data_IF_749507872060
#
_entry.id   IF_749507872060
#
_cell.length_a   1.000
_cell.length_b   1.000
_cell.length_c   1.000
_cell.angle_alpha   90.00
_cell.angle_beta   90.00
_cell.angle_gamma   90.00
#
_symmetry.space_group_name_H-M   'P 1'
#
loop_
_entity.id
_entity.type
_entity.pdbx_description
1 polymer ?
#
# COMPACT_ATOMS: atom_id res chain seq x y z
N UNK A 1 -37.05 -20.50 21.88
CA UNK A 1 -37.62 -20.17 21.05
C UNK A 1 -36.23 -19.38 20.02
N UNK A 2 -36.17 -19.77 18.95
CA UNK A 2 -35.12 -18.67 18.30
C UNK A 2 -35.34 -17.40 17.28
N UNK A 3 -34.82 -16.70 17.62
CA UNK A 3 -35.50 -15.57 17.59
C UNK A 3 -34.80 -15.12 15.87
N UNK A 4 -36.21 -14.71 15.52
CA UNK A 4 -35.96 -14.42 13.75
C UNK A 4 -34.79 -12.53 13.61
N UNK A 5 -34.17 -13.01 12.79
CA UNK A 5 -33.14 -12.27 12.36
C UNK A 5 -33.55 -10.55 12.70
N UNK A 6 -34.56 -10.53 12.15
CA UNK A 6 -35.17 -9.21 12.61
C UNK A 6 -35.21 -8.88 14.02
N UNK A 7 -35.73 -9.68 14.95
CA UNK A 7 -35.99 -9.62 16.34
C UNK A 7 -34.35 -9.65 17.04
N UNK A 8 -33.00 -10.82 16.50
CA UNK A 8 -31.58 -10.11 17.01
C UNK A 8 -31.65 -8.98 16.30
N UNK A 9 -31.65 -8.19 15.21
CA UNK A 9 -31.43 -6.36 14.56
C UNK A 9 -31.98 -6.04 15.76
N UNK A 10 -33.16 -5.82 16.33
CA UNK A 10 -34.11 -4.65 16.75
C UNK A 10 -33.74 -4.54 18.33
N UNK A 11 -33.21 -5.85 18.90
CA UNK A 11 -33.00 -5.76 20.18
C UNK A 11 -30.81 -5.62 20.91
N UNK A 12 -30.31 -5.94 19.69
CA UNK A 12 -28.63 -5.45 19.87
C UNK A 12 -28.22 -7.07 20.19
N UNK A 13 -29.21 -7.76 20.26
CA UNK A 13 -28.30 -8.96 21.14
C UNK A 13 -27.44 -10.08 20.41
N UNK A 14 -27.45 -9.20 19.08
CA UNK A 14 -26.08 -9.62 18.11
C UNK A 14 -24.86 -9.51 18.51
N UNK A 15 -24.59 -8.61 19.54
CA UNK A 15 -22.94 -8.77 20.32
C UNK A 15 -22.93 -9.91 21.16
N UNK A 16 -23.94 -10.04 21.92
CA UNK A 16 -24.17 -10.85 22.69
C UNK A 16 -23.98 -12.68 21.83
N UNK A 17 -24.54 -12.65 20.57
CA UNK A 17 -24.41 -13.81 19.95
C UNK A 17 -23.20 -14.03 19.06
N UNK A 18 -22.66 -12.85 19.36
CA UNK A 18 -21.54 -12.97 17.97
C UNK A 18 -19.93 -13.97 19.01
N UNK A 19 -19.79 -15.07 17.54
CA UNK A 19 -18.75 -15.75 18.02
C UNK A 19 -17.54 -15.33 16.90
N UNK A 20 -16.84 -15.30 18.20
CA UNK A 20 -15.13 -14.70 16.92
C UNK A 20 -14.83 -15.83 15.96
N UNK A 21 -14.45 -15.72 15.02
CA UNK A 21 -13.26 -16.72 14.06
C UNK A 21 -12.13 -16.32 14.77
N UNK A 22 -11.23 -17.18 14.07
CA UNK A 22 -9.96 -17.27 15.35
C UNK A 22 -9.10 -15.80 14.99
N UNK A 23 -8.86 -15.58 13.94
CA UNK A 23 -8.21 -14.38 13.64
C UNK A 23 -9.17 -12.96 14.22
N UNK A 24 -10.07 -13.25 14.52
CA UNK A 24 -11.02 -12.44 15.26
C UNK A 24 -10.95 -12.14 16.60
N UNK A 25 -10.67 -13.50 17.04
CA UNK A 25 -10.19 -13.51 18.40
C UNK A 25 -9.21 -12.76 18.88
N UNK A 26 -8.13 -13.51 18.03
CA UNK A 26 -6.55 -12.56 18.16
C UNK A 26 -6.59 -11.13 17.97
N UNK A 27 -7.74 -10.54 16.92
CA UNK A 27 -7.94 -9.11 17.06
C UNK A 27 -8.10 -8.21 18.23
N UNK A 28 -9.42 -8.78 18.63
CA UNK A 28 -10.49 -8.26 19.41
C UNK A 28 -9.48 -7.94 21.06
N UNK A 29 -8.83 -8.95 21.22
CA UNK A 29 -7.64 -8.98 22.56
C UNK A 29 -6.49 -8.21 22.36
N UNK A 30 -5.95 -7.78 21.44
CA UNK A 30 -4.58 -7.17 20.92
C UNK A 30 -5.09 -5.69 21.48
N UNK A 31 -4.29 -5.28 22.34
CA UNK A 31 -3.55 -3.95 23.31
C UNK A 31 -3.34 -3.06 21.98
N UNK A 32 -2.65 -3.50 20.39
CA UNK A 32 -2.13 -2.63 19.71
C UNK A 32 -2.45 -1.41 19.18
N UNK A 33 -2.06 -0.41 19.13
CA UNK A 33 -2.48 1.05 18.81
C UNK A 33 -2.83 1.23 17.24
N UNK A 34 -2.03 0.66 16.55
CA UNK A 34 -2.59 0.18 15.35
C UNK A 34 -2.93 -1.77 14.99
N UNK A 35 -4.31 -1.85 14.76
CA UNK A 35 -4.38 -3.38 14.25
C UNK A 35 -5.10 -3.30 13.00
N UNK A 36 -4.22 -4.46 12.25
CA UNK A 36 -4.56 -4.02 10.50
C UNK A 36 -5.08 -5.71 10.87
N UNK A 37 -6.38 -5.73 10.10
CA UNK A 37 -7.15 -7.16 10.01
C UNK A 37 -7.11 -7.45 8.26
N UNK A 38 -5.99 -7.54 7.93
CA UNK A 38 -6.09 -8.27 6.49
C UNK A 38 -6.70 -9.71 6.59
N UNK A 39 -7.95 -9.58 5.54
CA UNK A 39 -8.26 -10.88 5.37
C UNK A 39 -9.56 -10.98 3.91
N UNK A 40 -9.71 -12.19 2.87
CA UNK A 40 -10.05 -12.56 2.18
C UNK A 40 -11.30 -11.85 2.38
N UNK A 41 -12.16 -12.18 1.04
CA UNK A 41 -13.61 -11.64 0.52
C UNK A 41 -14.48 -12.85 1.60
N UNK A 42 -15.70 -12.40 2.38
CA UNK A 42 -16.28 -13.23 3.17
C UNK A 42 -15.46 -13.78 4.29
N UNK A 43 -14.50 -13.41 4.84
CA UNK A 43 -13.16 -14.30 6.25
C UNK A 43 -14.28 -13.07 7.13
N UNK A 44 -15.44 -12.57 7.45
CA UNK A 44 -15.71 -11.85 8.70
C UNK A 44 -15.41 -10.77 8.97
N UNK A 45 -14.27 -10.27 8.51
CA UNK A 45 -12.96 -8.94 8.90
C UNK A 45 -14.27 -7.77 9.10
N UNK A 46 -15.12 -7.14 8.06
CA UNK A 46 -16.19 -6.62 8.57
C UNK A 46 -17.15 -6.45 9.61
N UNK A 47 -17.40 -7.83 10.00
CA UNK A 47 -18.23 -8.50 10.86
C UNK A 47 -17.11 -8.20 12.39
N UNK A 48 -16.45 -8.37 12.41
CA UNK A 48 -15.61 -8.45 13.65
C UNK A 48 -15.14 -7.15 14.30
N UNK A 49 -14.37 -6.56 13.05
CA UNK A 49 -13.81 -5.03 13.30
C UNK A 49 -15.21 -4.15 13.06
N UNK A 50 -16.01 -3.82 12.71
CA UNK A 50 -17.28 -2.72 12.35
C UNK A 50 -18.26 -3.09 13.20
N UNK A 51 -19.07 -4.69 13.58
CA UNK A 51 -20.28 -4.89 13.67
C UNK A 51 -19.69 -5.36 14.66
N UNK A 52 -18.58 -5.79 15.62
CA UNK A 52 -18.11 -6.16 16.75
C UNK A 52 -17.86 -5.35 17.65
N UNK A 53 -15.89 -5.01 17.35
CA UNK A 53 -15.11 -4.32 17.70
C UNK A 53 -15.47 -2.92 17.85
N UNK A 54 -15.88 -2.20 17.27
CA UNK A 54 -16.66 -0.62 17.14
C UNK A 54 -18.00 -0.49 17.95
N UNK A 55 -18.93 -1.67 17.87
CA UNK A 55 -20.13 -1.22 17.87
C UNK A 55 -19.92 -1.41 20.13
N UNK A 56 -19.33 -2.48 20.75
CA UNK A 56 -18.88 -3.14 21.81
C UNK A 56 -17.91 -1.71 22.30
N UNK A 57 -16.95 -1.23 21.52
CA UNK A 57 -16.37 -0.16 22.14
C UNK A 57 -17.09 0.92 22.46
N UNK A 58 -17.77 1.38 21.54
CA UNK A 58 -18.95 2.73 21.54
C UNK A 58 -19.76 2.79 22.60
N UNK A 59 -20.09 1.13 22.72
CA UNK A 59 -21.40 1.05 23.89
C UNK A 59 -20.54 0.85 25.42
N UNK A 60 -19.34 0.93 25.34
CA UNK A 60 -18.44 1.00 26.78
C UNK A 60 -18.24 -0.42 27.20
N UNK A 61 -18.50 -2.08 26.58
CA UNK A 61 -18.67 -3.25 27.01
C UNK A 61 -17.58 -4.11 26.25
N UNK A 62 -16.39 -3.41 25.61
CA UNK A 62 -15.53 -4.12 24.98
C UNK A 62 -14.84 -5.16 26.18
N UNK A 63 -14.68 -6.20 25.86
CA UNK A 63 -13.75 -6.92 27.19
C UNK A 63 -12.97 -6.90 26.75
N UNK A 64 -12.04 -6.69 26.13
CA UNK A 64 -10.49 -6.13 25.98
C UNK A 64 -10.14 -4.79 26.25
N UNK A 65 -10.77 -3.80 26.04
CA UNK A 65 -10.39 -1.91 26.25
C UNK A 65 -11.10 -1.75 26.74
N UNK A 66 -11.03 -0.42 27.69
CA UNK A 66 -11.49 0.69 28.42
C UNK A 66 -11.76 1.70 27.21
N UNK A 67 -13.25 2.10 27.57
CA UNK A 67 -13.66 3.07 26.37
C UNK A 67 -13.54 4.46 27.29
N UNK A 68 -13.16 5.78 27.18
CA UNK A 68 -12.75 7.06 27.17
C UNK A 68 -14.57 7.37 27.97
N UNK A 69 -15.12 8.38 28.82
CA UNK A 69 -15.95 8.54 28.63
C UNK A 69 -16.35 10.24 27.56
N UNK A 70 -17.08 10.00 27.10
CA UNK A 70 -17.50 10.81 25.95
C UNK A 70 -16.86 10.61 24.99
N UNK A 71 -16.08 9.52 24.70
CA UNK A 71 -15.12 8.89 23.61
C UNK A 71 -16.20 9.40 22.22
N UNK A 72 -15.09 10.19 21.08
CA UNK A 72 -15.26 10.27 20.10
C UNK A 72 -14.22 9.60 19.21
N UNK A 73 -14.91 8.78 18.34
CA UNK A 73 -14.85 7.40 17.66
C UNK A 73 -15.32 7.93 16.16
N UNK A 74 -14.15 7.56 15.14
CA UNK A 74 -14.04 7.30 13.74
C UNK A 74 -14.76 6.46 12.63
N UNK A 75 -15.63 6.42 12.28
CA UNK A 75 -16.05 5.12 11.82
C UNK A 75 -15.56 5.56 9.91
N UNK A 76 -14.90 4.65 8.97
CA UNK A 76 -14.79 5.15 7.51
C UNK A 76 -15.24 4.12 6.99
N UNK A 77 -15.20 4.42 5.24
CA UNK A 77 -15.20 3.39 4.45
C UNK A 77 -14.45 3.93 3.40
N UNK A 78 -14.28 3.75 2.11
CA UNK A 78 -14.16 4.42 0.46
C UNK A 78 -15.02 5.51 0.10
N UNK A 79 -16.62 4.90 0.31
CA UNK A 79 -17.29 6.16 -0.47
C UNK A 79 -18.66 6.33 0.78
N UNK A 80 -19.43 7.29 0.33
CA UNK A 80 -20.45 7.28 1.57
C UNK A 80 -21.56 6.82 1.10
N UNK A 81 -21.98 6.09 -0.11
CA UNK A 81 -22.50 4.67 -0.36
C UNK A 81 -22.46 3.85 0.63
N UNK A 82 -21.22 3.59 0.87
CA UNK A 82 -20.54 1.87 1.08
C UNK A 82 -20.93 2.19 2.58
N UNK A 83 -20.29 3.66 3.25
CA UNK A 83 -20.91 3.87 4.69
C UNK A 83 -22.10 3.82 5.18
N UNK A 84 -22.88 4.35 4.26
CA UNK A 84 -24.50 4.04 4.60
C UNK A 84 -25.19 2.41 4.25
N UNK A 85 -24.34 2.19 3.20
CA UNK A 85 -25.21 0.50 3.18
C UNK A 85 -24.59 -0.56 4.38
N UNK A 86 -22.82 -0.71 3.97
CA UNK A 86 -21.96 -1.79 4.81
C UNK A 86 -21.69 -1.33 6.25
N UNK A 87 -21.90 -0.23 6.47
CA UNK A 87 -21.13 0.43 7.94
C UNK A 87 -22.57 0.43 8.77
N UNK A 88 -23.13 1.40 8.32
CA UNK A 88 -24.67 1.67 9.21
C UNK A 88 -25.83 0.83 8.69
N UNK A 89 -25.92 0.35 7.78
CA UNK A 89 -27.40 -0.70 7.65
C UNK A 89 -26.78 -1.93 7.91
N UNK A 90 -26.15 -2.53 7.73
CA UNK A 90 -25.52 -3.91 7.31
C UNK A 90 -25.11 -4.47 8.95
N UNK A 91 -23.88 -3.25 9.33
CA UNK A 91 -23.23 -3.73 10.17
C UNK A 91 -23.86 -2.53 12.03
N UNK A 92 -23.51 -1.57 11.94
CA UNK A 92 -24.00 -0.71 13.13
C UNK A 92 -25.43 -1.45 13.18
N UNK A 93 -25.93 -1.22 13.03
CA UNK A 93 -27.46 -1.23 13.18
C UNK A 93 -27.83 -2.84 13.71
N UNK A 94 -27.26 -3.76 13.33
CA UNK A 94 -26.97 -4.69 13.54
C UNK A 94 -26.76 -5.28 14.83
N UNK A 95 -25.46 -4.72 15.64
CA UNK A 95 -24.80 -4.83 16.45
C UNK A 95 -25.02 -3.83 17.75
N UNK A 96 -25.46 -2.57 17.30
CA UNK A 96 -26.00 -1.11 18.53
C UNK A 96 -27.29 -1.18 18.46
N UNK A 97 -27.75 -1.53 19.26
CA UNK A 97 -29.26 -1.10 19.66
C UNK A 97 -29.85 0.10 19.38
N UNK A 98 -30.79 0.16 18.87
CA UNK A 98 -31.24 1.50 18.84
C UNK A 98 -31.88 2.02 19.82
N UNK A 99 -32.37 1.46 20.70
CA UNK A 99 -32.08 2.35 21.95
C UNK A 99 -31.20 2.94 22.46
N UNK A 100 -30.33 2.44 22.26
CA UNK A 100 -28.66 3.30 22.44
C UNK A 100 -28.18 4.74 22.00
N UNK A 101 -28.95 4.89 20.69
CA UNK A 101 -28.83 5.86 20.39
C UNK A 101 -29.56 6.73 20.45
N UNK A 102 -28.90 8.37 21.02
CA UNK A 102 -29.21 9.22 21.16
C UNK A 102 -30.06 10.03 19.86
N UNK A 103 -31.62 10.73 20.17
CA UNK A 103 -31.74 11.17 19.22
C UNK A 103 -31.13 12.85 18.91
N UNK A 104 -31.21 13.68 17.83
CA UNK A 104 -30.96 13.51 16.79
C UNK A 104 -30.10 12.65 15.79
N UNK A 105 -29.92 11.88 15.21
CA UNK A 105 -28.74 11.09 14.23
C UNK A 105 -28.81 12.90 13.49
N UNK A 106 -27.42 12.89 13.66
CA UNK A 106 -27.03 14.18 12.29
C UNK A 106 -26.96 13.22 10.77
N UNK A 107 -27.48 13.64 9.67
CA UNK A 107 -27.53 12.63 8.69
C UNK A 107 -26.53 13.26 7.42
N UNK A 108 -25.70 12.76 6.53
CA UNK A 108 -25.07 13.23 5.72
C UNK A 108 -26.01 12.99 4.32
N UNK A 109 -26.98 11.92 4.18
CA UNK A 109 -27.87 11.92 3.11
C UNK A 109 -28.77 11.25 4.09
N UNK A 110 -30.29 12.16 4.27
CA UNK A 110 -31.60 11.41 5.36
C UNK A 110 -31.97 10.68 4.35
N UNK A 111 -32.21 10.95 3.05
CA UNK A 111 -33.28 10.13 1.89
C UNK A 111 -32.60 8.47 2.20
N UNK A 112 -31.41 8.41 1.66
CA UNK A 112 -30.46 7.66 1.73
C UNK A 112 -30.37 6.98 2.69
N UNK A 113 -30.65 7.31 3.97
CA UNK A 113 -30.04 6.68 5.45
C UNK A 113 -29.06 7.06 5.98
N UNK A 114 -27.63 7.56 5.45
CA UNK A 114 -26.49 8.08 5.27
C UNK A 114 -26.23 8.85 6.69
N UNK A 115 -25.71 8.44 7.71
CA UNK A 115 -25.66 8.99 8.89
C UNK A 115 -24.29 9.58 8.52
N UNK A 116 -23.89 11.43 9.40
CA UNK A 116 -22.65 11.67 9.33
C UNK A 116 -21.85 11.75 10.97
N UNK A 117 -23.23 11.53 11.83
CA UNK A 117 -22.70 11.47 13.23
C UNK A 117 -24.09 11.00 13.89
N UNK A 118 -23.76 10.00 14.83
CA UNK A 118 -24.62 9.47 15.92
C UNK A 118 -24.32 9.36 17.13
N UNK A 119 -25.21 9.48 17.95
CA UNK A 119 -24.50 10.22 19.63
C UNK A 119 -25.62 8.80 20.31
N UNK A 120 -24.52 8.33 21.25
CA UNK A 120 -24.90 7.33 22.19
C UNK A 120 -25.12 7.96 23.52
N UNK A 121 -26.43 7.13 24.42
CA UNK A 121 -26.79 7.31 25.55
C UNK A 121 -25.79 7.65 26.83
N UNK A 122 -24.91 7.06 26.16
CA UNK A 122 -23.57 6.74 27.14
C UNK A 122 -22.82 8.24 27.04
N UNK A 123 -23.38 9.37 25.87
CA UNK A 123 -22.55 10.26 25.65
C UNK A 123 -21.23 10.02 24.66
N UNK A 124 -20.99 8.91 24.56
CA UNK A 124 -20.27 8.22 23.25
C UNK A 124 -20.82 9.22 21.68
N UNK A 125 -19.89 9.10 21.15
CA UNK A 125 -20.33 9.38 18.84
C UNK A 125 -19.31 8.90 18.60
N UNK A 126 -20.14 8.62 17.80
CA UNK A 126 -19.42 8.38 16.18
C UNK A 126 -20.09 8.81 15.23
N UNK A 127 -18.41 9.14 14.55
CA UNK A 127 -18.55 10.27 13.15
C UNK A 127 -17.85 9.32 12.58
N UNK A 128 -18.97 9.38 10.97
CA UNK A 128 -18.47 8.65 10.07
C UNK A 128 -18.06 9.64 8.84
N UNK A 129 -17.08 8.96 8.07
CA UNK A 129 -16.25 9.51 7.08
C UNK A 129 -16.41 8.72 5.67
N UNK A 130 -15.86 9.41 4.57
CA UNK A 130 -15.88 8.73 3.44
C UNK A 130 -14.38 8.83 2.71
N UNK A 131 -13.69 7.79 2.45
CA UNK A 131 -12.13 8.08 2.10
C UNK A 131 -12.09 9.13 0.47
N UNK A 132 -13.45 8.77 -0.22
CA UNK A 132 -13.27 9.68 -0.85
C UNK A 132 -13.32 11.67 -1.08
N UNK A 133 -13.56 11.79 0.21
CA UNK A 133 -13.57 12.96 0.32
C UNK A 133 -12.16 13.61 0.79
N UNK A 134 -11.11 12.67 0.59
CA UNK A 134 -9.92 13.02 0.97
C UNK A 134 -8.87 13.73 1.85
N UNK A 135 -7.84 13.67 2.29
CA UNK A 135 -7.29 14.04 3.51
C UNK A 135 -7.99 14.65 4.31
N UNK A 136 -8.09 16.41 3.85
CA UNK A 136 -8.70 17.29 4.64
C UNK A 136 -9.96 17.39 5.33
N UNK A 137 -10.67 15.98 5.10
CA UNK A 137 -12.22 15.33 5.56
C UNK A 137 -11.47 14.90 7.21
N UNK A 138 -9.92 14.24 7.51
CA UNK A 138 -9.80 13.93 8.10
C UNK A 138 -9.04 14.68 9.42
N UNK A 139 -9.02 16.07 9.08
CA UNK A 139 -8.46 16.98 10.15
C UNK A 139 -9.31 17.07 10.72
N UNK A 140 -9.00 18.16 11.78
CA UNK A 140 -10.01 18.27 12.87
C UNK A 140 -9.62 17.75 14.39
N UNK A 141 -10.66 18.00 15.33
CA UNK A 141 -10.67 17.25 16.51
C UNK A 141 -10.01 15.92 16.65
N UNK A 142 -9.30 15.98 17.89
CA UNK A 142 -8.65 14.65 18.76
C UNK A 142 -10.13 13.65 18.55
N UNK A 143 -9.39 12.28 18.56
CA UNK A 143 -10.62 11.09 18.69
C UNK A 143 -9.69 9.51 18.95
N UNK A 144 -10.58 9.28 19.77
CA UNK A 144 -10.27 8.44 20.56
C UNK A 144 -9.72 6.71 20.16
N UNK A 145 -10.57 6.82 18.84
CA UNK A 145 -10.57 5.34 18.20
C UNK A 145 -10.97 5.70 16.60
N UNK A 146 -9.92 5.14 15.99
CA UNK A 146 -10.73 5.09 14.42
C UNK A 146 -11.05 3.88 14.25
N UNK A 147 -11.70 3.45 13.57
CA UNK A 147 -11.83 2.35 12.42
C UNK A 147 -12.33 2.64 11.29
N UNK A 148 -11.78 1.93 10.82
CA UNK A 148 -11.74 1.69 8.96
C UNK A 148 -12.12 0.26 8.43
N UNK A 149 -13.15 0.48 7.29
CA UNK A 149 -13.31 -0.49 6.59
C UNK A 149 -12.53 -0.20 5.69
N UNK A 150 -12.35 -1.31 4.66
CA UNK A 150 -11.87 -1.75 3.04
C UNK A 150 -10.43 -0.76 2.97
N UNK A 151 -9.89 -1.21 1.64
CA UNK A 151 -8.40 -0.84 1.89
C UNK A 151 -8.61 0.98 1.23
N UNK A 152 -7.51 2.26 1.55
CA UNK A 152 -8.16 3.42 1.07
C UNK A 152 -7.28 3.46 0.00
N UNK A 153 -8.04 3.77 -1.08
CA UNK A 153 -7.65 3.63 -2.56
C UNK A 153 -6.80 4.65 -3.15
N UNK A 154 -7.15 6.10 -2.43
CA UNK A 154 -6.43 7.32 -2.95
C UNK A 154 -5.70 7.95 -2.02
N UNK A 155 -4.89 8.61 -1.72
CA UNK A 155 -4.35 9.48 -0.81
C UNK A 155 -3.82 8.40 0.32
N UNK A 156 -3.78 7.29 0.64
CA UNK A 156 -3.65 6.17 1.74
C UNK A 156 -2.66 6.94 2.58
N UNK A 157 -1.54 7.24 2.46
CA UNK A 157 -0.43 7.60 3.40
C UNK A 157 -1.08 9.17 3.71
N UNK A 158 -1.32 9.91 3.11
CA UNK A 158 -1.94 11.12 3.44
C UNK A 158 -2.90 11.16 4.40
N UNK A 159 -3.90 10.39 4.11
CA UNK A 159 -5.45 10.43 5.39
C UNK A 159 -4.47 9.24 6.40
N UNK A 160 -3.80 8.25 6.17
CA UNK A 160 -2.91 7.34 7.32
C UNK A 160 -2.56 8.63 8.26
N UNK A 161 -1.81 9.29 8.02
CA UNK A 161 -1.05 10.59 8.52
C UNK A 161 -1.81 11.22 9.09
N UNK A 162 -3.44 11.96 8.86
CA UNK A 162 -3.60 12.69 9.40
C UNK A 162 -4.79 11.60 10.71
N UNK A 163 -4.96 10.84 10.39
CA UNK A 163 -5.71 9.92 11.71
C UNK A 163 -4.89 9.61 12.54
N UNK A 164 -3.64 9.29 12.20
CA UNK A 164 -2.64 9.38 13.30
C UNK A 164 -2.12 10.58 14.32
N UNK A 165 -2.17 11.55 13.69
CA UNK A 165 -2.25 12.60 14.26
C UNK A 165 -3.74 13.33 15.37
N UNK A 166 -4.63 12.64 14.82
CA UNK A 166 -5.61 13.01 15.40
C UNK A 166 -6.21 11.82 16.58
N UNK A 167 -5.15 11.07 16.93
CA UNK A 167 -5.33 9.74 17.91
C UNK A 167 -4.30 10.11 18.89
N UNK A 168 -3.33 11.06 18.10
CA UNK A 168 -1.70 11.49 19.39
C UNK A 168 -2.56 11.84 20.91
N UNK A 169 -3.35 12.46 20.58
CA UNK A 169 -3.64 13.94 22.00
C UNK A 169 -4.39 12.82 22.93
N UNK A 170 -5.15 12.11 22.07
CA UNK A 170 -6.02 11.22 23.33
C UNK A 170 -5.59 9.89 23.58
N UNK A 171 -4.19 9.56 23.36
CA UNK A 171 -3.25 8.35 23.28
C UNK A 171 -4.32 7.09 22.66
N UNK A 172 -5.40 7.51 21.65
CA UNK A 172 -6.50 6.77 20.89
C UNK A 172 -5.51 5.36 20.50
N UNK A 173 -6.47 4.66 19.20
CA UNK A 173 -5.93 3.55 18.65
C UNK A 173 -6.66 3.53 17.15
N UNK A 174 -6.14 3.09 16.02
CA UNK A 174 -6.49 2.44 15.00
C UNK A 174 -7.24 0.78 15.01
N UNK A 175 -8.01 0.51 14.03
CA UNK A 175 -8.41 -0.48 13.68
C UNK A 175 -9.08 -0.61 12.05
N UNK A 176 -7.99 -1.02 11.30
CA UNK A 176 -8.41 -1.20 9.89
C UNK A 176 -8.76 -2.66 9.31
N UNK A 177 -9.85 -2.94 8.70
CA UNK A 177 -10.17 -4.35 8.14
C UNK A 177 -9.53 -3.93 6.64
N UNK A 178 -9.37 -4.75 5.84
CA UNK A 178 -9.24 -4.62 4.34
C UNK A 178 -8.68 -6.27 3.65
N UNK A 179 -9.24 -6.23 2.77
CA UNK A 179 -8.62 -6.99 1.48
C UNK A 179 -8.23 -6.67 0.91
N UNK A 180 -6.28 -6.48 1.07
CA UNK A 180 -5.34 -6.01 0.54
C UNK A 180 -4.76 -6.32 -1.22
N UNK A 181 -5.56 -5.78 -2.14
CA UNK A 181 -5.69 -6.14 -3.49
C UNK A 181 -4.98 -5.06 -3.97
N UNK A 182 -5.00 -3.75 -3.36
CA UNK A 182 -4.34 -2.75 -4.07
C UNK A 182 -2.92 -2.42 -3.22
N UNK A 183 -1.96 -2.64 -4.32
CA UNK A 183 -0.20 -2.76 -3.81
C UNK A 183 -0.50 -0.92 -2.62
N UNK A 184 -0.06 -1.15 -2.20
CA UNK A 184 0.52 0.24 -1.24
C UNK A 184 1.54 0.14 -0.78
N UNK A 185 3.00 0.37 -1.14
CA UNK A 185 4.21 0.41 -0.77
C UNK A 185 4.48 0.40 0.72
N UNK A 186 3.83 1.58 1.10
CA UNK A 186 4.54 2.41 2.49
C UNK A 186 3.42 1.45 3.68
N UNK A 187 2.29 0.95 3.43
CA UNK A 187 1.54 -0.38 4.03
C UNK A 187 2.14 -1.56 3.45
N UNK A 188 2.64 -1.94 3.08
CA UNK A 188 3.50 -3.33 2.93
C UNK A 188 4.83 -3.02 3.78
N UNK A 189 5.52 -2.13 3.48
CA UNK A 189 6.87 -1.44 4.57
C UNK A 189 6.52 -1.64 6.21
N UNK A 190 5.47 -0.91 6.04
CA UNK A 190 4.76 -0.71 7.57
C UNK A 190 4.80 -2.24 8.16
N UNK A 191 3.99 -3.14 7.28
CA UNK A 191 3.46 -4.28 7.96
C UNK A 191 4.63 -5.48 7.88
N UNK A 192 5.34 -5.63 7.55
CA UNK A 192 6.48 -6.27 7.09
C UNK A 192 8.19 -5.82 8.33
N UNK A 193 8.10 -4.20 8.87
CA UNK A 193 8.50 -4.19 9.47
C UNK A 193 7.83 -4.45 10.77
N UNK A 194 6.72 -4.17 11.13
CA UNK A 194 5.85 -4.36 11.98
C UNK A 194 6.55 -3.51 13.30
N UNK A 195 6.20 -2.26 13.61
CA UNK A 195 6.56 -1.21 14.47
C UNK A 195 5.94 -2.20 15.67
N UNK A 196 6.70 -1.73 17.14
CA UNK A 196 5.84 -2.58 18.37
C UNK A 196 4.30 -1.82 18.66
N UNK A 197 4.24 -1.09 17.79
CA UNK A 197 2.47 -0.44 17.92
C UNK A 197 1.17 -0.79 16.94
N UNK A 198 2.33 -2.15 16.55
CA UNK A 198 1.73 -2.43 15.40
C UNK A 198 1.16 -3.76 15.29
N UNK A 199 0.24 -4.58 14.99
CA UNK A 199 -0.46 -6.17 15.17
C UNK A 199 -1.27 -6.28 13.94
N UNK A 200 -0.63 -7.00 13.27
CA UNK A 200 -1.11 -7.69 11.89
C UNK A 200 -1.89 -9.43 12.12
N UNK A 201 -3.33 -8.68 11.68
CA UNK A 201 -3.94 -10.22 11.57
C UNK A 201 -4.39 -10.93 10.24
N UNK A 202 -4.76 -12.14 9.86
CA UNK A 202 -5.00 -12.40 8.46
C UNK A 202 -6.01 -13.07 8.84
N UNK A 203 -6.97 -12.94 8.09
CA UNK A 203 -8.33 -13.75 8.27
C UNK A 203 -8.71 -14.57 7.24
N UNK A 204 -8.27 -15.57 7.06
CA UNK A 204 -8.29 -17.01 6.11
C UNK A 204 -10.12 -17.35 5.93
N UNK A 205 -10.42 -17.17 4.70
CA UNK A 205 -11.58 -16.99 4.32
C UNK A 205 -12.17 -19.13 4.73
N UNK A 206 -11.35 -19.51 4.79
CA UNK A 206 -11.54 -21.49 5.07
C UNK A 206 -11.69 -21.36 7.00
N UNK A 207 -11.84 -20.30 7.35
CA UNK A 207 -11.59 -20.55 8.66
C UNK A 207 -13.37 -19.96 9.21
N UNK A 208 -14.10 -19.40 8.10
CA UNK A 208 -15.67 -19.54 7.79
C UNK A 208 -16.18 -20.26 7.27
N UNK A 209 -15.53 -21.61 6.99
CA UNK A 209 -16.37 -23.16 6.47
C UNK A 209 -17.27 -23.23 7.83
N UNK A 210 -18.37 -23.98 7.31
CA UNK A 210 -19.14 -24.91 8.31
C UNK A 210 -18.51 -25.89 9.26
N UNK A 211 -18.13 -26.38 8.38
CA UNK A 211 -17.00 -28.01 8.76
C UNK A 211 -15.80 -27.53 9.68
N UNK A 212 -15.28 -26.02 9.91
CA UNK A 212 -14.13 -25.54 10.91
C UNK A 212 -14.89 -24.74 12.10
N UNK A 213 -16.59 -24.86 12.08
CA UNK A 213 -17.21 -23.69 13.19
C UNK A 213 -17.79 -22.80 12.76
N UNK A 214 -17.69 -22.18 11.33
CA UNK A 214 -17.29 -20.51 10.62
C UNK A 214 -19.41 -21.05 10.56
N UNK A 215 -19.35 -20.08 9.65
CA UNK A 215 -20.96 -19.59 8.98
C UNK A 215 -21.56 -20.18 7.57
N UNK A 216 -20.37 -20.35 6.71
CA UNK A 216 -20.33 -20.27 5.12
C UNK A 216 -20.72 -21.83 4.92
N UNK A 217 -21.55 -22.13 4.10
CA UNK A 217 -21.75 -23.98 3.80
C UNK A 217 -20.29 -24.17 2.58
N UNK A 218 -19.53 -25.40 2.65
CA UNK A 218 -17.77 -25.23 2.54
C UNK A 218 -18.10 -25.45 0.84
N UNK A 219 -19.18 -25.75 0.22
CA UNK A 219 -19.56 -26.02 -1.47
C UNK A 219 -19.49 -24.42 -1.64
N UNK A 220 -20.10 -23.56 -0.93
CA UNK A 220 -20.44 -22.03 -1.15
C UNK A 220 -19.24 -21.27 -1.17
N UNK A 221 -18.10 -21.77 -0.44
CA UNK A 221 -17.26 -21.26 -0.66
C UNK A 221 -15.54 -21.99 -1.73
N UNK A 222 -15.91 -23.32 -1.94
CA UNK A 222 -15.40 -24.25 -3.10
C UNK A 222 -15.85 -23.28 -4.74
N UNK A 223 -17.21 -23.30 -4.64
CA UNK A 223 -17.41 -22.48 -5.73
C UNK A 223 -17.03 -21.03 -5.81
N UNK A 224 -16.57 -20.40 -5.16
CA UNK A 224 -16.52 -18.88 -4.62
C UNK A 224 -14.87 -19.00 -5.25
N UNK A 225 -14.10 -19.83 -4.50
CA UNK A 225 -12.77 -19.62 -5.18
C UNK A 225 -12.87 -20.23 -6.66
N UNK A 226 -12.80 -21.01 -6.69
CA UNK A 226 -13.13 -21.61 -8.09
C UNK A 226 -13.13 -20.34 -8.95
N UNK A 227 -13.70 -19.58 -8.88
CA UNK A 227 -14.09 -18.18 -10.04
C UNK A 227 -12.80 -17.42 -9.85
N UNK A 228 -11.74 -17.16 -9.05
CA UNK A 228 -10.97 -16.60 -8.60
C UNK A 228 -9.12 -16.80 -10.04
N UNK A 229 -8.78 -16.24 -10.20
CA UNK A 229 -7.81 -16.23 -11.18
C UNK A 229 -6.79 -16.24 -10.14
N UNK A 230 -6.02 -17.40 -10.47
CA UNK A 230 -5.14 -18.05 -9.07
C UNK A 230 -3.92 -17.09 -8.28
N UNK A 231 -3.43 -15.98 -9.23
CA UNK A 231 -2.95 -14.64 -9.13
C UNK A 231 -3.42 -13.89 -8.22
N UNK A 232 -4.66 -13.48 -8.06
CA UNK A 232 -5.30 -13.24 -6.59
C UNK A 232 -6.13 -14.22 -5.53
N UNK A 233 -6.09 -15.62 -6.19
CA UNK A 233 -6.59 -16.38 -5.06
C UNK A 233 -6.39 -16.45 -3.91
N UNK A 234 -4.83 -16.18 -3.34
CA UNK A 234 -4.56 -16.44 -2.40
C UNK A 234 -4.59 -15.08 -1.16
N UNK A 235 -4.36 -14.16 -1.98
CA UNK A 235 -4.93 -13.10 -1.24
C UNK A 235 -6.77 -12.72 -1.21
N UNK A 236 -7.40 -13.41 -1.75
CA UNK A 236 -9.13 -13.65 -1.69
C UNK A 236 -9.29 -14.40 -0.18
N UNK A 237 -8.21 -15.29 -0.31
CA UNK A 237 -8.61 -16.69 0.80
C UNK A 237 -7.77 -15.74 1.79
N UNK A 238 -6.48 -15.62 2.00
CA UNK A 238 -6.09 -15.74 3.48
C UNK A 238 -5.88 -13.96 3.72
N UNK A 239 -6.10 -13.43 3.08
CA UNK A 239 -5.76 -11.62 2.78
C UNK A 239 -4.39 -11.26 2.91
N UNK A 240 -3.51 -11.92 2.64
CA UNK A 240 -2.04 -11.51 2.46
C UNK A 240 -2.34 -10.53 1.24
N UNK A 241 -0.66 -9.62 1.07
CA UNK A 241 -0.82 -8.77 0.15
C UNK A 241 -0.71 -9.46 -0.92
N UNK A 242 -1.49 -8.94 -2.42
CA UNK A 242 -1.00 -10.14 -3.65
C UNK A 242 0.42 -9.53 -4.12
N UNK A 243 1.47 -10.92 -4.14
CA UNK A 243 2.51 -10.24 -5.04
C UNK A 243 2.54 -9.77 -6.07
N UNK A 244 2.18 -8.66 -6.13
CA UNK A 244 2.40 -7.44 -7.40
C UNK A 244 0.91 -7.74 -8.06
N UNK A 245 -0.46 -8.02 -8.53
CA UNK A 245 -1.27 -8.35 -9.72
C UNK A 245 -0.51 -7.37 -10.51
N UNK A 246 -0.40 -7.56 -11.93
CA UNK A 246 0.24 -6.29 -12.96
C UNK A 246 1.19 -5.88 -12.84
N UNK A 247 2.19 -6.67 -11.78
CA UNK A 247 3.83 -5.98 -11.75
C UNK A 247 4.26 -6.25 -12.73
N UNK A 248 5.37 -5.11 -13.49
CA UNK A 248 6.16 -5.55 -14.38
C UNK A 248 7.00 -5.90 -13.97
N UNK A 249 7.68 -5.76 -12.55
CA UNK A 249 8.94 -6.67 -11.96
C UNK A 249 8.73 -7.37 -11.44
N UNK A 250 7.86 -8.42 -12.00
CA UNK A 250 7.19 -9.93 -10.81
C UNK A 250 8.38 -10.72 -9.81
N UNK A 251 9.28 -10.58 -10.71
CA UNK A 251 9.93 -11.27 -10.10
C UNK A 251 11.07 -10.39 -8.80
N UNK A 252 10.91 -9.14 -8.77
CA UNK A 252 11.31 -8.34 -7.73
C UNK A 252 11.07 -9.23 -6.67
N UNK A 253 12.11 -8.91 -5.22
CA UNK A 253 11.94 -9.53 -4.24
C UNK A 253 12.75 -8.76 -2.73
N UNK A 254 12.56 -8.28 -1.81
CA UNK A 254 13.55 -7.34 -1.35
C UNK A 254 14.42 -7.92 -0.70
N UNK A 255 13.88 -9.20 -0.18
CA UNK A 255 14.84 -9.97 1.07
C UNK A 255 15.85 -10.62 0.05
N UNK A 256 15.73 -10.45 -1.19
CA UNK A 256 16.55 -11.09 -2.15
C UNK A 256 17.89 -9.80 -2.80
N UNK A 257 17.06 -8.99 -3.58
CA UNK A 257 17.42 -7.92 -4.39
C UNK A 257 17.80 -6.59 -3.33
N UNK A 258 17.41 -6.23 -1.98
CA UNK A 258 18.00 -5.71 -1.23
C UNK A 258 19.22 -6.23 -0.70
N UNK A 259 20.46 -5.22 -0.82
CA UNK A 259 21.57 -5.49 0.21
C UNK A 259 21.54 -4.38 1.39
N UNK A 260 22.60 -4.84 2.29
CA UNK A 260 23.49 -3.79 3.03
C UNK A 260 24.44 -3.19 2.20
N UNK A 261 24.67 -1.83 2.17
CA UNK A 261 25.46 -0.97 2.14
C UNK A 261 26.98 -1.50 1.92
N UNK A 262 27.90 -1.35 0.96
CA UNK A 262 29.13 -1.63 0.88
C UNK A 262 30.06 -0.98 0.41
N UNK A 263 30.99 -0.47 0.38
CA UNK A 263 31.97 0.47 -0.22
C UNK A 263 32.16 -0.14 -1.65
N UNK A 264 31.78 0.15 -3.06
CA UNK A 264 32.15 -0.42 -4.34
C UNK A 264 33.58 -0.01 -4.60
N UNK A 265 33.98 -0.98 -5.00
CA UNK A 265 35.73 -1.23 -5.56
C UNK A 265 35.60 -0.34 -6.35
N UNK A 266 37.09 0.08 -6.58
CA UNK A 266 37.56 1.47 -7.35
C UNK A 266 37.20 0.99 -8.70
N UNK A 267 37.95 -0.60 -9.37
CA UNK A 267 38.06 -1.16 -10.96
C UNK A 267 36.61 -1.22 -11.32
N UNK A 268 35.58 -1.36 -10.17
CA UNK A 268 34.35 -1.56 -10.41
C UNK A 268 33.68 -0.23 -11.79
N UNK A 269 33.76 -0.91 -13.19
CA UNK A 269 32.68 0.02 -13.80
C UNK A 269 31.47 0.62 -13.12
N UNK A 270 31.28 1.66 -13.56
CA UNK A 270 30.42 3.02 -13.14
C UNK A 270 29.66 3.44 -14.15
N UNK A 271 27.98 3.79 -13.46
CA UNK A 271 27.39 4.28 -14.99
C UNK A 271 26.27 5.22 -13.58
N UNK A 272 25.87 6.39 -14.59
CA UNK A 272 24.31 6.80 -14.07
C UNK A 272 23.66 6.37 -15.13
N UNK A 273 22.13 6.79 -14.46
CA UNK A 273 21.01 7.48 -15.22
C UNK A 273 19.77 8.14 -14.83
N UNK A 274 19.60 9.32 -15.67
CA UNK A 274 19.01 10.29 -15.05
C UNK A 274 17.39 10.44 -15.93
N UNK A 275 16.31 10.47 -15.00
CA UNK A 275 15.04 10.55 -15.63
C UNK A 275 15.08 12.40 -15.53
N UNK A 276 14.58 13.17 -16.21
CA UNK A 276 14.18 14.41 -15.98
C UNK A 276 12.72 14.54 -15.45
N UNK A 277 12.79 15.50 -13.91
CA UNK A 277 11.22 15.88 -13.85
C UNK A 277 11.55 17.27 -13.08
N UNK A 278 10.25 18.15 -13.09
CA UNK A 278 10.21 19.02 -12.18
C UNK A 278 9.00 18.93 -11.17
N UNK A 279 7.80 19.35 -11.98
CA UNK A 279 6.44 19.34 -10.48
C UNK A 279 6.54 17.35 -10.23
N UNK A 280 6.85 16.65 -11.38
CA UNK A 280 7.63 14.85 -11.24
C UNK A 280 8.94 15.37 -10.39
N UNK A 281 9.33 14.01 -9.37
CA UNK A 281 10.65 13.83 -9.42
C UNK A 281 11.75 14.16 -10.29
N UNK A 282 13.11 14.49 -10.13
CA UNK A 282 14.39 14.37 -10.92
C UNK A 282 14.38 12.94 -10.02
N UNK A 283 14.65 12.06 -10.89
CA UNK A 283 15.88 11.23 -10.78
C UNK A 283 17.29 10.70 -11.19
N UNK A 284 17.99 10.64 -10.01
CA UNK A 284 19.14 10.04 -10.75
C UNK A 284 20.07 8.73 -9.99
N UNK A 285 19.96 7.50 -10.51
CA UNK A 285 20.44 6.41 -10.03
C UNK A 285 21.97 6.22 -10.38
N UNK A 286 22.83 6.05 -9.32
CA UNK A 286 24.58 5.41 -9.39
C UNK A 286 24.42 3.76 -9.71
N UNK A 287 24.83 3.16 -10.78
CA UNK A 287 25.16 1.71 -10.52
C UNK A 287 26.74 1.34 -10.95
N UNK A 288 26.73 0.28 -10.71
CA UNK A 288 28.12 -0.52 -10.46
C UNK A 288 28.38 -2.07 -11.43
N UNK A 289 29.21 -2.16 -12.04
CA UNK A 289 28.83 -3.99 -12.24
C UNK A 289 30.03 -4.28 -12.04
N UNK A 290 29.45 -5.64 -10.97
CA UNK A 290 31.08 -6.17 -10.78
C UNK A 290 31.38 -7.00 -11.73
N UNK A 291 32.89 -7.80 -11.46
CA UNK A 291 32.99 -8.60 -12.48
C UNK A 291 32.54 -10.21 -12.91
N UNK A 292 31.19 -10.34 -12.39
CA UNK A 292 30.70 -11.43 -12.28
C UNK A 292 29.15 -10.94 -13.12
N UNK A 293 29.22 -9.36 -13.46
CA UNK A 293 28.13 -9.41 -14.48
C UNK A 293 27.10 -8.48 -13.81
N UNK A 294 26.97 -8.37 -12.21
CA UNK A 294 26.19 -8.19 -11.26
C UNK A 294 25.93 -6.71 -11.12
N UNK A 295 24.28 -6.06 -11.40
CA UNK A 295 24.26 -4.62 -11.15
C UNK A 295 23.72 -4.67 -9.37
N UNK A 296 25.35 -3.49 -9.11
CA UNK A 296 24.51 -2.63 -7.93
C UNK A 296 23.91 -1.24 -8.04
N UNK A 297 22.82 -1.10 -7.82
CA UNK A 297 22.37 0.21 -7.17
C UNK A 297 22.81 0.70 -6.27
N UNK A 298 23.50 1.88 -6.18
CA UNK A 298 24.23 1.97 -4.86
C UNK A 298 24.12 3.28 -3.91
N UNK A 299 23.44 4.35 -5.43
CA UNK A 299 23.10 5.47 -4.38
C UNK A 299 21.76 6.03 -5.47
N UNK A 300 21.11 6.66 -4.74
CA UNK A 300 20.10 7.48 -5.70
C UNK A 300 19.77 9.15 -5.28
N UNK A 301 19.51 9.41 -5.94
CA UNK A 301 18.82 11.04 -5.72
C UNK A 301 17.86 11.40 -6.37
N UNK A 302 17.29 11.65 -5.64
CA UNK A 302 15.16 11.76 -5.87
C UNK A 302 14.75 12.87 -5.48
N UNK A 303 14.42 14.15 -6.00
CA UNK A 303 13.78 15.15 -5.62
C UNK A 303 12.97 15.64 -6.67
N UNK A 304 11.68 16.56 -6.35
CA UNK A 304 11.16 17.40 -7.22
C UNK A 304 11.45 18.85 -7.04
N UNK A 305 10.39 19.86 -7.75
CA UNK A 305 10.41 21.38 -7.66
C UNK A 305 11.71 21.59 -7.12
N UNK A 306 12.74 21.50 -8.14
CA UNK A 306 14.18 21.64 -7.38
C UNK A 306 14.97 21.94 -9.37
N UNK A 307 15.68 23.17 -9.04
CA UNK A 307 16.20 23.45 -10.12
C UNK A 307 17.32 22.59 -10.79
N UNK A 308 17.65 22.64 -12.24
CA UNK A 308 18.86 21.72 -12.45
C UNK A 308 20.36 21.83 -12.30
N UNK A 309 20.34 23.29 -12.03
CA UNK A 309 21.44 23.58 -11.04
C UNK A 309 21.34 22.78 -9.64
N UNK A 310 20.04 23.08 -9.00
CA UNK A 310 20.31 22.32 -7.75
C UNK A 310 21.16 20.90 -7.69
N UNK A 311 20.07 20.02 -8.87
CA UNK A 311 20.42 18.47 -8.84
C UNK A 311 22.02 18.43 -9.37
N UNK A 312 22.62 19.26 -10.63
CA UNK A 312 23.69 18.76 -10.97
C UNK A 312 25.02 19.04 -9.37
N UNK A 313 24.55 19.86 -8.49
CA UNK A 313 25.43 20.31 -7.46
C UNK A 313 24.97 18.58 -6.25
N UNK A 314 23.86 18.23 -6.49
CA UNK A 314 24.35 17.43 -5.38
C UNK A 314 24.66 16.06 -6.35
N UNK A 315 24.49 16.00 -7.57
CA UNK A 315 24.86 14.73 -8.47
C UNK A 315 26.36 14.78 -8.46
N UNK A 316 26.98 16.28 -8.47
CA UNK A 316 28.76 15.94 -7.88
C UNK A 316 29.19 15.89 -6.66
N UNK A 317 28.30 15.97 -5.85
CA UNK A 317 28.47 16.06 -4.10
C UNK A 317 28.37 14.45 -4.11
N UNK A 318 27.39 13.83 -4.47
CA UNK A 318 27.46 11.97 -4.53
C UNK A 318 28.21 10.97 -5.08
N UNK A 319 28.72 12.05 -6.64
CA UNK A 319 29.97 11.17 -7.42
C UNK A 319 31.25 11.78 -6.54
N UNK A 320 31.31 12.82 -5.82
CA UNK A 320 33.02 12.84 -5.34
C UNK A 320 33.85 12.89 -6.75
N UNK A 321 34.60 11.82 -6.55
CA UNK A 321 36.04 11.46 -7.33
C UNK A 321 35.88 10.91 -8.58
N UNK A 322 34.75 9.94 -8.48
CA UNK A 322 34.31 8.75 -8.73
C UNK A 322 34.40 8.97 -10.55
N UNK A 323 34.67 7.99 -11.10
CA UNK A 323 34.53 7.98 -12.94
C UNK A 323 33.35 7.11 -13.42
N UNK A 324 32.88 7.91 -14.14
CA UNK A 324 31.82 6.92 -15.04
C UNK A 324 32.39 6.24 -16.39
N UNK A 325 32.06 5.40 -17.09
CA UNK A 325 31.66 5.34 -18.28
C UNK A 325 30.36 5.71 -18.97
N UNK A 326 29.79 5.42 -18.68
CA UNK A 326 28.36 6.63 -19.17
C UNK A 326 27.26 7.66 -17.98
N UNK A 327 26.51 8.01 -18.06
CA UNK A 327 25.47 8.84 -17.91
C UNK A 327 24.48 9.16 -19.15
N UNK A 328 23.41 8.45 -18.88
CA UNK A 328 22.43 8.04 -19.58
C UNK A 328 21.29 9.23 -19.15
N UNK A 329 20.39 9.73 -19.96
CA UNK A 329 19.56 10.45 -19.75
C UNK A 329 18.74 10.65 -20.64
N UNK A 330 16.89 11.04 -20.14
CA UNK A 330 15.79 10.81 -20.73
C UNK A 330 16.47 11.99 -22.05
N UNK A 331 15.24 11.87 -23.01
CA UNK A 331 15.31 12.79 -24.31
C UNK A 331 15.22 14.25 -24.50
N UNK A 332 14.95 14.98 -23.00
CA UNK A 332 14.43 15.95 -23.18
C UNK A 332 16.07 16.92 -23.71
N UNK A 333 16.24 17.16 -24.70
CA UNK A 333 17.38 17.90 -25.22
C UNK A 333 17.87 19.06 -24.42
N UNK A 334 16.72 19.95 -24.40
CA UNK A 334 16.84 21.52 -23.70
C UNK A 334 17.69 20.55 -22.10
N UNK A 335 16.64 19.98 -21.39
CA UNK A 335 17.50 19.61 -20.23
C UNK A 335 19.07 18.89 -20.24
N UNK A 336 18.71 18.09 -21.15
CA UNK A 336 20.53 17.61 -21.20
C UNK A 336 21.34 18.41 -21.66
N UNK A 337 21.30 19.52 -22.63
CA UNK A 337 22.00 20.44 -22.46
C UNK A 337 22.59 21.36 -21.83
N UNK A 338 21.04 21.73 -21.09
CA UNK A 338 22.01 22.69 -19.67
C UNK A 338 22.57 21.66 -18.75
N UNK A 339 22.05 20.19 -18.43
CA UNK A 339 23.22 19.52 -17.37
C UNK A 339 24.23 19.48 -18.07
N UNK A 340 25.15 19.39 -19.03
CA UNK A 340 25.87 19.40 -19.91
C UNK A 340 27.06 20.58 -19.53
N UNK A 341 26.34 21.88 -19.77
CA UNK A 341 26.90 22.79 -19.49
C UNK A 341 27.10 23.23 -18.15
N UNK A 342 26.39 22.75 -17.19
CA UNK A 342 26.64 22.51 -15.73
C UNK A 342 28.03 21.79 -15.17
N UNK A 343 28.05 20.93 -16.12
CA UNK A 343 29.38 19.81 -16.15
C UNK A 343 29.31 18.45 -15.85
N UNK A 344 28.04 17.95 -16.16
CA UNK A 344 27.65 16.74 -16.39
C UNK A 344 27.00 16.04 -17.78
N UNK A 345 28.27 15.57 -18.52
CA UNK A 345 27.94 15.01 -19.64
C UNK A 345 26.94 13.60 -19.60
N UNK A 346 26.33 13.52 -20.62
CA UNK A 346 25.11 12.70 -20.63
C UNK A 346 24.70 11.89 -22.39
N UNK A 347 24.79 11.44 -22.42
CA UNK A 347 24.30 10.57 -23.66
C UNK A 347 22.76 10.12 -23.74
N UNK A 348 21.81 9.91 -24.72
CA UNK A 348 20.67 10.06 -25.06
C UNK A 348 20.40 8.39 -24.58
N UNK A 349 19.45 8.44 -24.02
CA UNK A 349 18.68 6.73 -23.37
C UNK A 349 18.05 6.49 -24.43
N UNK A 350 18.56 4.83 -24.60
CA UNK A 350 17.53 3.98 -25.51
C UNK A 350 15.80 4.19 -24.85
N UNK A 351 15.12 4.30 -25.85
CA UNK A 351 13.74 4.44 -25.46
C UNK A 351 12.39 3.35 -25.45
N UNK A 352 13.35 2.59 -26.04
CA UNK A 352 12.14 0.70 -26.14
C UNK A 352 11.89 0.34 -24.50
N UNK A 353 10.21 1.02 -24.35
CA UNK A 353 10.41 0.81 -23.12
C UNK A 353 9.99 -0.95 -22.40
N UNK A 354 9.58 -1.84 -23.65
CA UNK A 354 9.11 -2.75 -23.12
C UNK A 354 10.81 -3.81 -23.66
N UNK A 355 11.76 -3.74 -24.61
CA UNK A 355 13.19 -3.90 -24.18
C UNK A 355 13.42 -3.63 -23.05
N UNK A 356 13.75 -2.47 -22.50
CA UNK A 356 14.08 -1.96 -21.39
C UNK A 356 13.77 -2.46 -20.15
N UNK A 357 12.43 -2.60 -20.18
CA UNK A 357 11.82 -3.86 -18.62
C UNK A 357 11.83 -5.46 -19.39
N UNK A 358 12.64 -5.71 -20.04
CA UNK A 358 12.96 -7.45 -20.45
C UNK A 358 14.73 -7.54 -19.96
N UNK A 359 15.10 -6.62 -20.37
CA UNK A 359 16.70 -6.10 -19.24
C UNK A 359 16.42 -6.09 -18.41
N UNK A 360 15.69 -5.51 -17.82
CA UNK A 360 15.85 -5.31 -15.52
C UNK A 360 15.32 -6.76 -16.00
N UNK A 361 14.08 -7.11 -15.93
CA UNK A 361 13.80 -8.43 -15.92
C UNK A 361 14.82 -9.24 -16.15
N UNK A 362 15.03 -9.59 -16.69
CA UNK A 362 16.35 -10.71 -16.94
C UNK A 362 17.35 -10.34 -15.92
N UNK A 363 17.98 -9.25 -15.43
CA UNK A 363 18.46 -9.15 -14.26
C UNK A 363 18.54 -9.56 -12.92
N UNK A 364 17.11 -9.42 -12.63
CA UNK A 364 16.28 -10.13 -11.30
C UNK A 364 16.10 -11.18 -11.02
N UNK A 365 16.04 -12.09 -12.18
CA UNK A 365 16.13 -13.70 -12.10
C UNK A 365 16.77 -14.24 -10.95
N UNK A 366 16.80 -15.00 -10.39
CA UNK A 366 17.82 -15.50 -9.87
C UNK A 366 18.35 -16.35 -10.43
N UNK A 367 19.69 -16.86 -10.69
CA UNK A 367 20.74 -17.40 -11.70
C UNK A 367 20.82 -18.86 -11.15
N UNK A 368 21.36 -19.47 -11.91
CA UNK A 368 21.72 -20.70 -11.68
C UNK A 368 22.61 -21.36 -10.31
N UNK A 369 23.29 -19.98 -10.18
CA UNK A 369 24.59 -19.79 -9.30
C UNK A 369 23.48 -19.23 -7.94
N UNK A 370 22.14 -19.52 -7.86
CA UNK A 370 21.20 -19.37 -6.66
C UNK A 370 21.09 -17.60 -6.21
N UNK A 371 21.88 -16.42 -7.21
CA UNK A 371 21.54 -15.06 -7.03
C UNK A 371 20.90 -14.27 -7.88
N UNK A 372 20.36 -13.24 -7.74
CA UNK A 372 20.01 -12.29 -9.20
C UNK A 372 21.37 -11.77 -9.39
N UNK A 373 21.08 -10.95 -10.73
CA UNK A 373 21.94 -10.16 -11.55
C UNK A 373 21.73 -8.61 -11.07
N UNK A 374 20.56 -8.02 -10.26
CA UNK A 374 20.77 -6.99 -9.76
C UNK A 374 20.37 -6.85 -8.38
N UNK A 375 20.86 -6.05 -7.38
CA UNK A 375 20.99 -5.71 -6.16
C UNK A 375 20.88 -4.15 -6.12
N UNK A 376 20.09 -3.68 -5.39
CA UNK A 376 19.70 -2.14 -4.73
C UNK A 376 20.44 -2.33 -2.93
N UNK A 377 21.26 -1.22 -3.06
CA UNK A 377 21.43 -1.14 -1.36
C UNK A 377 20.04 -0.30 -1.29
N UNK A 378 20.20 -1.16 0.48
CA UNK A 378 18.82 -0.67 1.17
C UNK A 378 19.25 0.65 1.35
N UNK A 379 19.75 2.01 0.94
CA UNK A 379 19.78 3.10 0.96
C UNK A 379 19.14 3.70 -0.09
N UNK A 380 19.04 3.10 -1.18
CA UNK A 380 18.11 3.17 -2.21
C UNK A 380 16.14 3.51 -2.18
N UNK A 381 15.76 4.31 -1.35
CA UNK A 381 14.63 3.59 -0.81
C UNK A 381 13.35 3.96 -1.90
N UNK A 382 13.83 5.04 -2.99
CA UNK A 382 12.77 5.58 -3.59
C UNK A 382 12.77 4.35 -5.35
N UNK A 383 14.12 3.77 -5.05
CA UNK A 383 13.91 2.80 -6.44
C UNK A 383 13.81 1.69 -5.85
N UNK A 384 13.69 1.17 -4.82
CA UNK A 384 13.27 0.13 -4.02
C UNK A 384 11.60 0.24 -4.06
N UNK A 385 11.14 1.16 -4.01
CA UNK A 385 9.43 1.14 -3.68
C UNK A 385 9.06 1.20 -4.91
N UNK A 386 9.37 2.24 -5.82
CA UNK A 386 9.41 2.12 -7.52
C UNK A 386 9.13 1.09 -8.32
N UNK A 387 10.55 0.07 -8.59
CA UNK A 387 10.51 -1.25 -8.83
C UNK A 387 9.46 -2.04 -8.02
N UNK A 388 9.44 -2.06 -6.78
CA UNK A 388 7.67 -2.84 -5.74
C UNK A 388 6.29 -2.74 -6.52
N UNK A 389 6.37 -1.48 -7.12
CA UNK A 389 4.74 -0.67 -7.05
C UNK A 389 4.53 -0.56 -8.71
N UNK A 390 5.93 -0.64 -9.61
CA UNK A 390 6.02 -0.36 -11.15
C UNK A 390 4.55 -2.01 -11.55
N UNK A 391 3.87 -1.08 -12.59
CA UNK A 391 2.71 -1.87 -13.03
C UNK A 391 2.14 -1.85 -14.53
N UNK A 392 1.80 -2.55 -15.00
CA UNK A 392 0.90 -2.38 -16.29
C UNK A 392 -0.15 -1.90 -16.11
N UNK A 393 -0.48 -0.59 -17.20
CA UNK A 393 -1.37 0.06 -17.32
C UNK A 393 -3.05 -0.90 -17.59
N UNK A 394 -4.26 -0.99 -16.41
CA UNK A 394 -5.24 -1.63 -16.68
C UNK A 394 -6.34 -1.32 -17.98
N UNK A 395 -6.64 -2.05 -18.66
CA UNK A 395 -7.65 -1.52 -19.96
C UNK A 395 -8.84 -1.19 -19.01
N UNK A 396 -9.62 -0.16 -19.49
CA UNK A 396 -10.76 -0.12 -18.94
C UNK A 396 -11.84 -0.47 -20.14
N UNK A 397 -13.16 -0.75 -19.43
CA UNK A 397 -14.06 -1.46 -20.21
C UNK A 397 -14.57 -1.06 -21.69
N UNK A 398 -14.12 0.15 -21.87
CA UNK A 398 -13.94 0.71 -23.79
C UNK A 398 -12.71 0.32 -24.06
N UNK A 399 -11.49 0.13 -23.68
CA UNK A 399 -9.85 -0.25 -24.44
C UNK A 399 -9.15 -0.55 -24.04
N UNK A 400 -9.04 -2.13 -24.67
CA UNK A 400 -7.59 -2.76 -24.66
C UNK A 400 -6.39 -2.20 -23.98
N UNK A 401 -6.54 -3.39 -22.80
CA UNK A 401 -4.97 -2.68 -21.96
C UNK A 401 -4.48 -2.82 -22.79
N UNK A 402 -3.34 -1.68 -22.59
CA UNK A 402 -1.89 -1.02 -23.74
C UNK A 402 -1.42 -1.88 -22.81
N UNK A 403 -0.39 -2.40 -23.48
CA UNK A 403 0.96 -3.59 -23.01
C UNK A 403 2.08 -2.18 -22.59
N UNK A 404 1.43 -0.95 -21.90
CA UNK A 404 2.35 -0.08 -21.51
C UNK A 404 2.30 0.06 -20.09
N UNK A 405 3.33 0.18 -19.34
CA UNK A 405 3.51 0.55 -17.81
C UNK A 405 2.80 1.93 -17.08
N UNK A 406 2.11 1.59 -16.01
CA UNK A 406 1.30 3.11 -15.71
C UNK A 406 2.94 3.98 -15.47
N UNK A 407 2.10 5.25 -16.49
CA UNK A 407 3.21 6.62 -16.16
C UNK A 407 3.13 7.41 -14.82
N UNK A 408 2.72 6.80 -13.26
CA UNK A 408 2.21 6.65 -11.96
C UNK A 408 3.74 6.19 -11.02
N UNK A 409 4.89 7.42 -10.66
CA UNK A 409 6.07 6.90 -9.74
C UNK A 409 6.67 5.74 -10.31
N UNK A 410 7.30 6.24 -11.58
CA UNK A 410 8.31 5.07 -12.36
C UNK A 410 9.70 5.95 -12.97
N UNK A 411 9.99 6.96 -12.06
CA UNK A 411 11.36 7.70 -12.64
C UNK A 411 12.45 7.04 -12.04
N UNK A 412 12.74 6.40 -11.56
CA UNK A 412 13.51 5.15 -10.50
C UNK A 412 13.81 4.63 -12.07
N UNK A 413 12.61 3.64 -11.64
CA UNK A 413 12.40 2.48 -13.09
C UNK A 413 12.40 3.10 -14.44
N UNK A 414 12.17 3.71 -14.57
CA UNK A 414 12.93 4.62 -16.37
C UNK A 414 14.28 4.73 -16.06
N UNK A 415 15.30 5.38 -14.85
CA UNK A 415 16.31 5.50 -14.29
C UNK A 415 17.19 3.96 -14.82
N UNK A 416 16.39 2.75 -13.96
CA UNK A 416 16.87 1.62 -14.50
C UNK A 416 17.21 0.82 -15.37
N UNK A 417 15.55 1.36 -16.36
CA UNK A 417 15.88 0.49 -17.60
C UNK A 417 17.11 1.47 -18.54
N UNK A 418 16.94 2.94 -18.17
CA UNK A 418 18.33 3.79 -19.25
C UNK A 418 19.51 3.03 -19.11
N UNK A 419 19.89 2.91 -17.49
CA UNK A 419 21.27 2.58 -17.02
C UNK A 419 21.17 0.61 -17.70
N UNK A 420 20.38 -0.09 -17.48
CA UNK A 420 20.70 -1.83 -17.39
C UNK A 420 20.36 -1.54 -19.52
N UNK A 421 19.63 -0.80 -19.88
CA UNK A 421 19.39 -1.23 -21.47
C UNK A 421 20.18 -0.86 -22.15
N UNK A 422 21.19 0.73 -21.51
CA UNK A 422 22.20 1.08 -21.82
C UNK A 422 23.52 0.02 -22.52
N UNK A 423 23.32 -0.99 -21.80
CA UNK A 423 24.99 -1.57 -21.68
C UNK A 423 24.29 -2.74 -21.95
N UNK A 424 23.15 -3.33 -21.48
CA UNK A 424 23.01 -4.59 -22.01
C UNK A 424 22.36 -4.98 -23.02
N UNK A 425 21.53 -4.20 -24.05
CA UNK A 425 21.20 -3.78 -24.99
C UNK A 425 21.72 -3.93 -26.86
N UNK A 426 21.71 -5.05 -27.09
CA UNK A 426 22.55 -5.13 -28.49
C UNK A 426 22.25 -4.62 -29.35
N UNK A 427 23.01 -3.58 -29.61
CA UNK A 427 23.23 -3.04 -31.35
C UNK A 427 24.09 -1.27 -31.06
N UNK A 428 24.25 -0.39 -29.89
CA UNK A 428 25.44 0.91 -30.59
C UNK A 428 26.20 0.85 -30.03
N UNK A 429 27.06 -0.12 -28.89
CA UNK A 429 28.53 -0.14 -28.22
C UNK A 429 28.53 -1.40 -27.92
N UNK A 430 30.02 -1.61 -28.74
CA UNK A 430 30.89 -3.19 -28.38
C UNK A 430 31.34 -2.72 -26.87
N UNK A 431 31.85 -3.56 -26.04
CA UNK A 431 32.71 -3.40 -25.15
C UNK A 431 33.72 -2.53 -25.31
N UNK A 432 34.31 -2.50 -26.50
CA UNK A 432 35.44 -1.28 -27.01
C UNK A 432 35.21 -0.49 -27.29
N UNK A 433 33.71 0.17 -27.53
CA UNK A 433 33.82 1.81 -27.57
C UNK A 433 33.47 2.65 -26.18
N UNK A 434 33.94 1.79 -25.20
CA UNK A 434 33.54 2.46 -23.87
C UNK A 434 35.19 2.56 -22.86
N UNK A 435 36.20 2.13 -23.83
CA UNK A 435 37.34 2.13 -23.31
C UNK A 435 38.12 3.52 -23.71
#
# INVERSE_FOLDING_TARGET
>A
MLLTDRQIRSTGRAILLYRPLPAMRAFHRSPAKNRWLCGGNRSGKSEGNIGYDLCSFALGVHPYRRTPKNATIWAASNTWPLVGKLLWNEKIKTYLPLSQIQPPVVWHNKQDEIPSEIRLVNGNRIEFKAYEQGRKAFEGRAIDAFYGDEQIKSDSFGIWTEIQARLLDKNGFSAQSMTPIIPQPWLEERIEALPETDEVFYADLNDNRKSRGGYIDDKEIDSLIAQWPAEIAETRIKGRFAAFFGAVYKTFNRAVHVVKPFEIPADWPRYRAIDFGFNNPFACLWLARDPDKRWYVYAEHYQARETLAFHSERIKQISGKEKYRATWADHDAQDACELRSLGIPTMPAKKDVHLGIEAVQATLKVQDDGRPRLFIFKTCVNTTREIAGYKWAEGTETKDAKDEPMKVNDHACDCLRYGIYGVEGKGYFSENDLN
#
